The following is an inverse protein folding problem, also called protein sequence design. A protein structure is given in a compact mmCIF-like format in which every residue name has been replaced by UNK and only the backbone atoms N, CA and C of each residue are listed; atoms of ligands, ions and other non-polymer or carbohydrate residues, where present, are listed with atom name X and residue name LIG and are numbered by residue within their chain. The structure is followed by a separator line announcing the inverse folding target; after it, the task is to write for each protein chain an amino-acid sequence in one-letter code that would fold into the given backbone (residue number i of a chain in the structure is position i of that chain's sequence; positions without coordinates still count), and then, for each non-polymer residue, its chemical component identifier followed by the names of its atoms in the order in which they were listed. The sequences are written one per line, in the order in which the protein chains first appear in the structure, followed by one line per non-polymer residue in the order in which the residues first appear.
data_IF_329310731736
#
_entry.id   IF_329310731736
#
_cell.length_a   1.000
_cell.length_b   1.000
_cell.length_c   1.000
_cell.angle_alpha   90.00
_cell.angle_beta   90.00
_cell.angle_gamma   90.00
#
_symmetry.space_group_name_H-M   'P 1'
#
loop_
_entity.id
_entity.type
_entity.pdbx_description
1 polymer ?
#
# COMPACT_ATOMS: atom_id res chain seq x y z
N UNK A 1 -11.78 15.39 3.22
CA UNK A 1 -12.79 14.71 3.26
C UNK A 1 -13.11 13.27 3.41
N UNK A 2 -14.33 12.45 3.65
CA UNK A 2 -14.49 11.11 3.46
C UNK A 2 -14.16 10.17 2.43
N UNK A 3 -14.22 11.14 1.55
CA UNK A 3 -14.58 10.71 0.20
C UNK A 3 -13.25 10.86 -0.34
N UNK A 4 -12.14 11.60 -0.31
CA UNK A 4 -10.99 11.61 -0.23
C UNK A 4 -10.12 10.77 0.69
N UNK A 5 -10.35 10.11 2.25
CA UNK A 5 -10.23 8.76 2.63
C UNK A 5 -10.56 7.59 1.97
N UNK A 6 -12.08 7.26 1.21
CA UNK A 6 -12.17 6.32 1.11
C UNK A 6 -11.28 5.71 -0.39
N UNK A 7 -10.96 7.43 -1.05
CA UNK A 7 -9.78 7.26 -2.39
C UNK A 7 -8.58 6.72 -1.94
N UNK A 8 -7.83 7.31 -0.65
CA UNK A 8 -6.19 6.88 -0.34
C UNK A 8 -6.82 5.23 -0.11
N UNK A 9 -7.65 5.07 1.03
CA UNK A 9 -7.54 3.64 1.14
C UNK A 9 -7.78 2.35 -0.21
N UNK A 10 -8.74 2.59 -0.69
CA UNK A 10 -8.73 2.03 -2.01
C UNK A 10 -7.48 2.20 -2.88
N UNK A 11 -7.04 3.16 -2.80
CA UNK A 11 -5.78 3.02 -3.85
C UNK A 11 -4.63 2.45 -3.05
N UNK A 12 -4.83 2.64 -1.76
CA UNK A 12 -3.56 1.81 -0.71
C UNK A 12 -3.52 0.09 -0.43
N UNK A 13 -4.99 0.06 -0.80
CA UNK A 13 -5.00 -1.48 -1.19
C UNK A 13 -5.07 -2.25 -2.29
N UNK A 14 -5.17 -1.58 -3.30
CA UNK A 14 -4.88 -1.87 -4.55
C UNK A 14 -3.46 -1.61 -4.61
N UNK A 15 -2.63 -0.75 -4.49
CA UNK A 15 -1.22 -0.97 -4.45
C UNK A 15 -0.99 -2.10 -3.49
N UNK A 16 -1.08 -2.45 -2.79
CA UNK A 16 -0.61 -3.20 -1.37
C UNK A 16 -1.01 -4.76 -2.34
N UNK A 17 -1.70 -5.25 -3.24
CA UNK A 17 -2.23 -6.25 -4.13
C UNK A 17 -1.19 -6.36 -5.33
N UNK A 18 -1.01 -4.88 -5.65
CA UNK A 18 -0.27 -4.82 -7.05
C UNK A 18 1.30 -5.60 -6.60
N UNK A 19 1.39 -4.85 -5.38
CA UNK A 19 3.08 -5.39 -5.03
C UNK A 19 3.44 -6.99 -4.66
N UNK A 20 2.01 -7.52 -4.00
CA UNK A 20 2.44 -8.83 -3.63
C UNK A 20 2.06 -9.91 -4.76
N UNK A 21 1.33 -9.21 -5.71
CA UNK A 21 1.49 -9.86 -6.65
C UNK A 21 2.77 -10.47 -8.09
N UNK A 22 3.23 -8.52 -7.70
CA UNK A 22 4.98 -8.66 -8.56
C UNK A 22 5.80 -8.97 -7.65
N UNK A 23 5.58 -8.87 -6.31
CA UNK A 23 6.76 -10.58 -5.88
C UNK A 23 6.73 -11.53 -5.41
N UNK A 24 5.54 -11.93 -5.58
CA UNK A 24 5.50 -13.33 -5.25
C UNK A 24 5.31 -13.61 -3.77
N UNK A 25 4.60 -12.14 -2.99
CA UNK A 25 5.00 -12.23 -1.48
C UNK A 25 3.16 -12.40 -1.16
N UNK A 26 2.99 -12.97 -0.05
CA UNK A 26 2.02 -12.66 0.67
C UNK A 26 1.40 -10.94 0.75
N UNK A 27 0.23 -10.64 0.63
CA UNK A 27 -0.62 -9.43 1.33
C UNK A 27 -0.08 -8.68 2.49
N UNK A 28 0.65 -9.57 3.70
CA UNK A 28 0.96 -9.09 4.97
C UNK A 28 2.29 -8.39 5.08
N UNK A 29 3.30 -9.51 3.56
CA UNK A 29 4.71 -8.74 3.54
C UNK A 29 4.88 -7.48 2.65
N UNK A 30 3.48 -7.56 1.49
CA UNK A 30 3.47 -6.68 0.56
C UNK A 30 3.35 -5.14 1.13
N UNK A 31 2.26 -5.53 2.40
CA UNK A 31 1.93 -3.95 2.88
C UNK A 31 3.48 -3.11 4.00
N UNK A 32 3.94 -4.35 4.41
CA UNK A 32 4.84 -3.68 5.48
C UNK A 32 6.24 -2.90 4.34
N UNK A 33 6.42 -3.66 2.97
CA UNK A 33 7.42 -2.91 2.38
C UNK A 33 6.30 -1.34 2.00
N UNK A 34 4.91 -1.45 1.48
CA UNK A 34 4.37 -0.27 1.40
C UNK A 34 4.55 0.65 2.31
N UNK A 35 4.43 0.60 3.79
CA UNK A 35 4.88 1.37 4.83
C UNK A 35 6.10 1.88 5.00
N UNK A 36 7.19 0.58 4.53
CA UNK A 36 8.50 1.27 4.14
C UNK A 36 8.97 2.37 3.77
N UNK A 37 8.27 2.22 2.30
CA UNK A 37 8.17 3.09 0.95
C UNK A 37 7.68 4.52 1.47
N UNK A 38 6.36 4.43 2.28
CA UNK A 38 5.64 5.66 2.53
C UNK A 38 6.40 6.46 3.92
N UNK A 39 7.11 5.72 4.75
CA UNK A 39 8.03 6.09 5.72
C UNK A 39 9.32 7.04 4.96
N UNK A 40 10.18 6.18 4.19
CA UNK A 40 11.13 6.87 3.73
C UNK A 40 10.74 7.85 2.45
N UNK A 41 9.40 8.29 2.03
CA UNK A 41 9.18 9.35 1.11
C UNK A 41 8.90 10.44 2.23
N UNK A 42 8.40 10.01 2.94
CA UNK A 42 7.63 11.48 4.72
C UNK A 42 9.41 11.70 4.97
N UNK A 43 10.39 11.32 5.19
CA UNK A 43 11.11 11.70 5.96
C UNK A 43 12.18 12.75 4.88
#
# INVERSE_FOLDING_TARGET
SYSERQLYEAALERLTREIAAVSGSDEPTAAKKVDEVLVSRAA
#
